data_IF_270494271645
#
_entry.id   IF_270494271645
#
_cell.length_a   1.000
_cell.length_b   1.000
_cell.length_c   1.000
_cell.angle_alpha   90.00
_cell.angle_beta   90.00
_cell.angle_gamma   90.00
#
_symmetry.space_group_name_H-M   'P 1'
#
loop_
_entity.id
_entity.type
_entity.pdbx_description
1 polymer ?
#
# COMPACT_ATOMS: atom_id res chain seq x y z
N UNK A 1 -30.03 5.25 -21.15
CA UNK A 1 -29.42 3.78 -20.76
C UNK A 1 -28.04 4.63 -20.09
N UNK A 2 -28.22 4.52 -18.26
CA UNK A 2 -27.43 4.17 -17.39
C UNK A 2 -26.03 3.69 -18.05
N UNK A 3 -24.83 4.14 -17.64
CA UNK A 3 -23.63 3.14 -18.16
C UNK A 3 -23.26 1.78 -17.14
N UNK A 4 -22.88 0.49 -17.32
CA UNK A 4 -22.86 -0.48 -16.20
C UNK A 4 -21.48 0.02 -16.20
N UNK A 5 -21.17 -0.05 -14.71
CA UNK A 5 -20.05 -0.02 -13.97
C UNK A 5 -19.49 -1.50 -13.02
N UNK A 6 -18.47 -2.35 -13.53
CA UNK A 6 -17.82 -3.31 -12.23
C UNK A 6 -17.56 -2.75 -11.71
N UNK A 7 -17.98 -3.30 -10.50
CA UNK A 7 -16.53 -3.08 -9.02
C UNK A 7 -16.52 -4.30 -8.66
N UNK A 8 -14.73 -4.77 -8.31
CA UNK A 8 -14.31 -5.81 -8.47
C UNK A 8 -14.25 -6.20 -6.62
N UNK A 9 -14.46 -5.63 -5.54
CA UNK A 9 -14.58 -5.43 -4.81
C UNK A 9 -15.97 -5.30 -3.93
N UNK A 10 -16.55 -5.89 -3.16
CA UNK A 10 -18.10 -5.17 -2.40
C UNK A 10 -17.72 -4.08 -1.70
N UNK A 11 -18.76 -3.02 -1.57
CA UNK A 11 -19.18 -1.63 -1.44
C UNK A 11 -20.23 -1.56 -0.46
N UNK A 12 -20.23 -1.18 0.77
CA UNK A 12 -21.42 -0.68 1.16
C UNK A 12 -22.69 -0.08 0.62
N UNK A 13 -23.50 -0.22 0.58
CA UNK A 13 -24.68 0.23 -0.69
C UNK A 13 -25.21 1.95 -0.67
N UNK A 14 -24.89 2.40 0.53
CA UNK A 14 -24.62 3.56 1.17
C UNK A 14 -23.39 4.84 0.38
N UNK A 15 -22.01 3.75 0.38
CA UNK A 15 -21.47 4.26 -0.69
C UNK A 15 -21.33 4.36 -2.42
N UNK A 16 -22.52 3.44 -2.66
CA UNK A 16 -22.81 3.82 -4.26
C UNK A 16 -24.05 4.93 -4.02
N UNK A 17 -24.64 4.96 -3.47
CA UNK A 17 -26.26 5.66 -3.40
C UNK A 17 -26.23 6.91 -3.83
N UNK A 18 -25.54 7.43 -3.79
CA UNK A 18 -25.60 9.40 -4.56
C UNK A 18 -25.10 8.75 -6.06
N UNK A 19 -24.58 7.60 -6.63
CA UNK A 19 -23.86 7.43 -7.91
C UNK A 19 -24.86 6.39 -8.39
N UNK A 20 -26.16 6.05 -7.85
CA UNK A 20 -27.01 5.00 -8.18
C UNK A 20 -28.54 5.83 -9.84
N UNK A 21 -28.09 7.11 -10.02
CA UNK A 21 -29.09 7.93 -10.47
C UNK A 21 -28.23 7.58 -11.86
N UNK A 22 -26.75 7.76 -11.98
CA UNK A 22 -26.13 7.84 -13.19
C UNK A 22 -25.60 6.61 -13.58
N UNK A 23 -25.50 5.72 -12.72
CA UNK A 23 -24.68 4.70 -13.30
C UNK A 23 -25.40 3.16 -12.59
N UNK A 24 -25.39 2.62 -13.51
CA UNK A 24 -25.92 0.98 -13.42
C UNK A 24 -24.95 -0.36 -12.76
N UNK A 25 -24.57 -0.38 -11.48
CA UNK A 25 -23.53 -1.40 -10.75
C UNK A 25 -23.61 -2.57 -10.49
N UNK A 26 -22.90 -3.58 -11.57
CA UNK A 26 -22.56 -4.54 -11.02
C UNK A 26 -21.01 -5.02 -9.81
N UNK A 27 -22.18 -5.50 -8.75
CA UNK A 27 -21.47 -5.25 -7.55
C UNK A 27 -20.96 -7.00 -6.90
N UNK A 28 -20.42 -7.34 -6.70
CA UNK A 28 -20.11 -8.39 -6.34
C UNK A 28 -20.83 -8.79 -4.54
N UNK A 29 -21.05 -10.38 -4.53
CA UNK A 29 -21.78 -10.75 -3.20
C UNK A 29 -21.02 -9.96 -1.69
N UNK A 30 -21.27 -9.53 -0.79
CA UNK A 30 -20.61 -9.00 0.01
C UNK A 30 -19.22 -10.27 0.37
N UNK A 31 -17.85 -9.72 0.42
CA UNK A 31 -16.77 -10.66 0.60
C UNK A 31 -15.74 -9.60 0.97
N UNK A 32 -15.04 -10.31 2.24
CA UNK A 32 -13.75 -9.21 2.04
C UNK A 32 -12.90 -9.73 0.79
N UNK A 33 -12.80 -10.80 0.76
CA UNK A 33 -12.17 -11.07 -0.95
C UNK A 33 -12.75 -10.36 -2.13
N UNK A 34 -11.96 -10.21 -2.98
CA UNK A 34 -12.18 -9.19 -3.70
C UNK A 34 -12.42 -10.22 -5.22
N UNK A 35 -13.13 -10.41 -6.54
CA UNK A 35 -13.52 -10.74 -7.20
C UNK A 35 -12.23 -11.71 -8.02
N UNK A 36 -12.26 -12.69 -7.93
CA UNK A 36 -11.18 -13.67 -8.38
C UNK A 36 -11.46 -13.47 -10.31
N UNK A 37 -9.89 -13.45 -10.71
CA UNK A 37 -10.10 -13.10 -12.79
C UNK A 37 -11.06 -13.93 -13.01
N UNK A 38 -11.02 -14.99 -12.54
CA UNK A 38 -11.97 -16.34 -13.11
C UNK A 38 -13.47 -15.85 -13.19
N UNK A 39 -13.72 -15.12 -11.97
CA UNK A 39 -15.60 -14.74 -11.89
C UNK A 39 -15.72 -12.93 -12.73
N UNK A 40 -14.08 -12.27 -12.78
CA UNK A 40 -14.59 -11.06 -13.85
C UNK A 40 -14.17 -11.70 -15.01
N UNK A 41 -13.91 -12.85 -15.87
CA UNK A 41 -14.05 -13.06 -17.06
C UNK A 41 -15.25 -13.98 -17.47
N UNK A 42 -16.11 -14.42 -16.11
CA UNK A 42 -17.22 -14.89 -16.27
C UNK A 42 -18.75 -13.87 -16.92
N UNK A 43 -18.31 -12.72 -16.13
CA UNK A 43 -19.16 -11.52 -16.52
C UNK A 43 -19.69 -11.71 -17.87
N UNK A 44 -20.96 -11.33 -18.02
CA UNK A 44 -21.70 -11.38 -19.33
C UNK A 44 -22.18 -9.66 -19.27
N UNK A 45 -22.34 -9.48 -20.38
CA UNK A 45 -23.14 -8.35 -21.19
C UNK A 45 -22.04 -6.99 -21.06
N UNK A 46 -22.46 -5.75 -21.37
CA UNK A 46 -21.52 -4.45 -21.82
C UNK A 46 -21.03 -3.20 -20.56
N UNK A 47 -19.49 -3.51 -20.47
CA UNK A 47 -19.15 -2.98 -19.08
C UNK A 47 -18.32 -1.76 -19.86
N UNK A 48 -18.57 -0.91 -19.15
CA UNK A 48 -17.79 0.54 -19.96
C UNK A 48 -16.82 1.10 -18.60
N UNK A 49 -17.18 0.89 -17.53
CA UNK A 49 -16.13 1.08 -16.24
C UNK A 49 -15.81 0.13 -15.40
N UNK A 50 -14.94 -0.14 -14.81
CA UNK A 50 -14.54 -0.70 -13.51
C UNK A 50 -13.68 -0.06 -12.86
N UNK A 51 -14.54 -0.34 -11.66
CA UNK A 51 -13.88 0.13 -10.21
C UNK A 51 -13.03 -0.81 -9.08
N UNK A 52 -11.26 -1.11 -9.94
CA UNK A 52 -10.87 -2.00 -9.07
C UNK A 52 -10.09 -1.43 -8.03
N UNK A 53 -10.40 -2.78 -7.08
CA UNK A 53 -9.15 -2.80 -5.78
C UNK A 53 -8.06 -3.09 -6.22
N UNK A 54 -7.17 -3.00 -6.67
CA UNK A 54 -5.73 -3.00 -7.18
C UNK A 54 -5.45 -4.54 -7.32
N UNK A 55 -6.14 -5.64 -7.13
CA UNK A 55 -6.02 -7.08 -7.15
C UNK A 55 -5.65 -7.66 -8.25
N UNK A 56 -7.10 -6.65 -9.05
CA UNK A 56 -7.29 -7.28 -10.73
C UNK A 56 -6.22 -6.72 -11.55
N UNK A 57 -4.96 -7.76 -12.20
CA UNK A 57 -4.05 -6.91 -13.10
C UNK A 57 -5.36 -7.63 -14.14
N UNK A 58 -5.31 -5.93 -15.25
CA UNK A 58 -5.65 -5.22 -16.14
C UNK A 58 -4.94 -5.35 -17.25
N UNK A 59 -4.85 -6.78 -18.18
CA UNK A 59 -3.95 -7.18 -19.40
C UNK A 59 -5.09 -7.29 -20.52
N UNK A 60 -4.42 -7.61 -21.51
CA UNK A 60 -4.89 -8.00 -22.62
C UNK A 60 -6.23 -8.64 -22.65
N UNK A 61 -5.97 -9.60 -22.21
CA UNK A 61 -7.61 -10.60 -22.06
C UNK A 61 -8.78 -9.81 -21.14
N UNK A 62 -8.29 -9.04 -19.88
CA UNK A 62 -9.31 -8.66 -19.46
C UNK A 62 -9.91 -7.03 -20.48
N UNK A 63 -9.35 -6.59 -21.38
CA UNK A 63 -9.30 -5.27 -22.29
C UNK A 63 -10.26 -6.35 -23.38
N UNK A 64 -9.94 -7.17 -23.79
CA UNK A 64 -10.72 -8.02 -24.97
C UNK A 64 -12.19 -8.60 -24.40
N UNK A 65 -12.39 -8.87 -23.35
CA UNK A 65 -13.51 -9.54 -22.34
C UNK A 65 -14.19 -8.16 -22.60
N UNK A 66 -13.79 -6.53 -22.35
CA UNK A 66 -15.15 -5.54 -22.42
C UNK A 66 -14.65 -4.68 -23.63
N UNK A 67 -15.14 -4.93 -24.70
CA UNK A 67 -14.71 -4.27 -25.41
C UNK A 67 -15.18 -2.59 -25.66
N UNK A 68 -16.37 -2.21 -24.70
CA UNK A 68 -16.59 -1.30 -24.27
C UNK A 68 -16.30 -0.68 -23.32
N UNK A 69 -15.00 -1.01 -22.74
CA UNK A 69 -14.77 -0.39 -21.44
C UNK A 69 -13.43 1.40 -21.83
N UNK A 70 -14.16 1.80 -20.61
CA UNK A 70 -13.68 3.31 -20.84
C UNK A 70 -13.05 3.66 -19.98
N UNK A 71 -13.40 3.23 -18.88
CA UNK A 71 -12.67 4.07 -17.74
C UNK A 71 -12.39 2.49 -16.65
N UNK A 72 -10.76 2.66 -15.88
CA UNK A 72 -10.63 1.80 -15.29
C UNK A 72 -9.86 2.95 -13.81
N UNK A 73 -11.36 2.79 -12.95
CA UNK A 73 -10.80 3.76 -11.43
C UNK A 73 -10.19 2.58 -10.27
N UNK A 74 -8.71 2.53 -10.38
CA UNK A 74 -7.99 1.89 -9.34
C UNK A 74 -8.11 2.73 -7.43
N UNK A 75 -8.42 1.88 -7.05
CA UNK A 75 -8.74 1.72 -5.26
C UNK A 75 -7.00 1.59 -4.84
N UNK A 76 -6.14 2.50 -5.68
CA UNK A 76 -4.82 2.30 -4.99
C UNK A 76 -4.10 3.37 -5.35
N UNK A 77 -2.53 3.41 -4.42
CA UNK A 77 -1.61 4.36 -4.82
C UNK A 77 -0.39 3.91 -6.30
N UNK A 78 -0.55 2.39 -6.20
CA UNK A 78 0.33 2.30 -7.14
C UNK A 78 -0.62 1.74 -8.57
N UNK A 79 -0.01 1.54 -9.58
CA UNK A 79 -0.85 1.02 -10.73
C UNK A 79 -0.15 0.36 -11.75
N UNK A 80 0.84 -0.51 -10.74
CA UNK A 80 1.51 -2.20 -10.95
C UNK A 80 0.43 -3.34 -11.61
N UNK A 81 -0.28 -3.10 -11.82
CA UNK A 81 -1.86 -4.05 -11.90
C UNK A 81 -2.40 -3.57 -12.88
N UNK A 82 -2.13 -2.69 -13.73
CA UNK A 82 -2.42 -1.59 -14.48
C UNK A 82 -1.28 -1.33 -15.99
N UNK A 83 -1.37 -2.15 -17.52
CA UNK A 83 -1.01 -1.71 -18.63
C UNK A 83 -0.77 -0.53 -19.06
N UNK A 84 -0.54 0.27 -18.47
CA UNK A 84 -0.69 1.92 -19.06
C UNK A 84 -0.51 2.12 -20.36
N UNK A 85 0.46 1.44 -20.99
CA UNK A 85 0.82 1.66 -22.58
C UNK A 85 -0.20 0.95 -23.25
N UNK A 86 -0.63 0.18 -22.99
CA UNK A 86 -1.97 -0.81 -23.48
C UNK A 86 -3.18 -0.19 -23.25
N UNK A 87 -3.78 -0.07 -22.38
CA UNK A 87 -4.85 1.23 -21.95
C UNK A 87 -4.49 2.29 -22.78
N UNK A 88 -3.58 3.10 -22.79
CA UNK A 88 -2.92 4.25 -23.56
C UNK A 88 -3.62 4.05 -25.59
N UNK A 89 -2.75 3.08 -25.83
CA UNK A 89 -3.54 2.54 -26.53
C UNK A 89 -4.87 2.08 -27.28
N UNK A 90 -5.44 1.33 -26.63
CA UNK A 90 -6.98 1.52 -26.44
C UNK A 90 -7.80 2.73 -26.35
N UNK A 91 -6.98 3.53 -25.93
CA UNK A 91 -7.92 5.06 -25.30
C UNK A 91 -8.70 4.94 -24.07
N UNK A 92 -8.36 3.86 -22.85
CA UNK A 92 -9.02 4.12 -22.09
C UNK A 92 -8.58 4.43 -20.74
N UNK A 93 -9.17 5.07 -20.29
CA UNK A 93 -8.88 6.21 -19.28
C UNK A 93 -8.50 5.00 -18.04
N UNK A 94 -7.41 5.60 -17.41
CA UNK A 94 -6.81 4.72 -15.71
C UNK A 94 -6.97 6.33 -15.04
N UNK A 95 -7.14 5.64 -13.69
CA UNK A 95 -7.28 6.70 -12.31
C UNK A 95 -6.36 6.29 -11.30
N UNK A 96 -6.29 6.96 -10.10
CA UNK A 96 -6.02 6.10 -8.52
C UNK A 96 -6.23 7.23 -7.94
N UNK A 97 -5.59 6.51 -6.61
CA UNK A 97 -6.13 7.30 -5.37
C UNK A 97 -5.30 7.49 -4.80
N UNK A 98 -3.14 8.39 -5.08
CA UNK A 98 -2.26 8.28 -4.70
C UNK A 98 -2.25 8.92 -3.57
N UNK A 99 -3.02 9.62 -3.21
CA UNK A 99 -2.94 10.21 -1.56
C UNK A 99 -3.97 9.78 -0.46
N UNK A 100 -4.69 9.04 -0.70
CA UNK A 100 -6.14 8.16 0.28
C UNK A 100 -5.29 7.50 1.46
N UNK A 101 -4.27 6.65 0.83
CA UNK A 101 -3.54 5.46 2.19
C UNK A 101 -2.40 6.23 2.85
N UNK A 102 -1.74 7.72 2.40
CA UNK A 102 -0.51 7.90 2.76
C UNK A 102 -0.67 7.81 4.65
N UNK A 103 -1.44 8.26 4.65
CA UNK A 103 -1.59 8.58 6.36
C UNK A 103 -1.33 7.60 6.99
N UNK A 104 -2.29 7.05 6.64
CA UNK A 104 -2.60 5.11 7.52
C UNK A 104 -1.43 4.05 7.68
N UNK A 105 -0.49 4.51 5.98
CA UNK A 105 0.46 3.73 5.48
C UNK A 105 1.29 4.27 6.44
N UNK A 106 1.62 5.29 6.57
CA UNK A 106 2.78 6.16 7.39
C UNK A 106 2.51 5.55 9.10
N UNK A 107 1.22 5.76 9.36
CA UNK A 107 1.12 5.39 10.59
C UNK A 107 1.52 4.15 11.10
N UNK A 108 0.85 2.76 10.37
CA UNK A 108 0.93 1.66 10.30
C UNK A 108 2.46 1.64 10.06
N UNK A 109 3.10 1.71 9.48
CA UNK A 109 4.78 1.74 9.37
C UNK A 109 5.86 2.47 10.70
N UNK A 110 5.21 3.67 11.47
CA UNK A 110 5.59 3.74 12.82
C UNK A 110 5.13 2.47 13.51
N UNK A 111 4.21 2.07 13.77
CA UNK A 111 3.56 1.06 14.99
C UNK A 111 4.23 -0.29 14.54
N UNK A 112 4.56 -0.60 13.24
CA UNK A 112 5.83 -1.55 13.11
C UNK A 112 7.02 -1.56 13.58
N UNK A 113 7.57 -0.22 13.28
CA UNK A 113 8.76 0.05 13.83
C UNK A 113 8.91 -0.11 15.39
N UNK A 114 7.60 0.39 16.24
CA UNK A 114 7.81 0.38 17.59
C UNK A 114 7.74 -0.73 17.93
N UNK A 115 6.86 -1.51 17.26
CA UNK A 115 6.91 -3.34 17.75
C UNK A 115 8.44 -3.89 17.94
N UNK A 116 8.89 -3.26 16.79
CA UNK A 116 10.28 -3.75 16.22
C UNK A 116 11.16 -3.58 17.68
N UNK A 117 11.18 -2.64 17.72
CA UNK A 117 12.16 -1.45 18.91
C UNK A 117 12.06 -1.88 19.97
N UNK A 118 10.32 -1.86 20.95
CA UNK A 118 10.00 -2.51 22.19
C UNK A 118 9.65 -3.59 22.43
N UNK A 119 10.20 -4.70 21.15
CA UNK A 119 9.45 -5.86 21.26
C UNK A 119 8.03 -6.66 21.81
N UNK A 120 7.32 -5.03 21.37
CA UNK A 120 5.86 -5.55 21.93
C UNK A 120 4.80 -6.89 21.37
N UNK A 121 5.29 -7.52 20.43
CA UNK A 121 5.28 -8.61 20.23
C UNK A 121 5.13 -10.12 20.66
N UNK A 122 6.63 -9.53 21.77
CA UNK A 122 6.87 -10.89 22.53
C UNK A 122 5.97 -10.41 24.19
N UNK A 123 5.99 -8.98 24.50
CA UNK A 123 5.58 -8.79 25.49
C UNK A 123 4.17 -9.19 25.62
N UNK A 124 3.24 -8.66 24.67
CA UNK A 124 1.98 -8.75 24.27
C UNK A 124 1.68 -10.50 24.71
N UNK A 125 2.47 -11.62 23.89
CA UNK A 125 2.42 -13.05 24.15
C UNK A 125 2.50 -13.63 25.46
N UNK A 126 3.96 -12.88 25.71
CA UNK A 126 4.15 -13.32 27.49
C UNK A 126 2.73 -12.43 28.34
N UNK A 127 2.47 -11.54 28.10
CA UNK A 127 0.73 -11.39 29.07
C UNK A 127 -0.30 -12.42 28.68
N UNK A 128 -0.12 -12.47 27.42
CA UNK A 128 -1.60 -13.43 27.56
C UNK A 128 -1.65 -14.81 27.45
N UNK A 129 -0.60 -15.06 27.55
CA UNK A 129 -0.38 -16.88 28.15
C UNK A 129 0.24 -16.19 30.27
N UNK A 130 -0.50 -15.26 30.88
CA UNK A 130 -0.55 -15.50 32.18
C UNK A 130 0.84 -15.34 32.84
N UNK A 131 2.01 -15.02 32.22
CA UNK A 131 3.65 -15.43 32.91
C UNK A 131 3.67 -14.45 33.03
N UNK A 132 3.38 -13.21 33.40
CA UNK A 132 3.73 -11.84 34.16
C UNK A 132 3.43 -12.10 36.08
N UNK A 133 2.43 -13.21 36.00
CA UNK A 133 1.98 -13.04 38.17
C UNK A 133 3.05 -13.96 38.23
N UNK A 134 4.05 -15.06 37.79
CA UNK A 134 4.51 -15.89 37.95
C UNK A 134 6.22 -15.49 37.87
N UNK A 135 6.88 -15.04 36.94
CA UNK A 135 7.85 -14.50 36.59
C UNK A 135 8.17 -13.13 37.19
N UNK A 136 6.94 -12.52 37.33
CA UNK A 136 7.73 -11.17 37.86
C UNK A 136 8.10 -10.20 36.54
N UNK A 137 8.52 -8.61 37.43
CA UNK A 137 9.66 -8.24 36.05
C UNK A 137 11.06 -8.46 36.51
N UNK A 138 11.65 -8.92 36.00
CA UNK A 138 13.51 -9.15 35.97
C UNK A 138 13.97 -8.10 35.26
N UNK A 139 15.05 -6.98 35.66
CA UNK A 139 15.34 -5.76 34.70
C UNK A 139 16.40 -6.61 33.64
N UNK A 140 15.85 -5.63 32.35
CA UNK A 140 16.47 -6.15 31.10
C UNK A 140 15.65 -7.41 30.42
N UNK A 141 14.73 -7.81 31.13
CA UNK A 141 13.93 -8.67 30.24
C UNK A 141 13.13 -7.83 29.04
N UNK A 142 12.34 -7.13 29.46
CA UNK A 142 11.72 -6.09 28.28
C UNK A 142 12.58 -5.10 27.59
N UNK A 143 14.39 -5.02 27.81
CA UNK A 143 14.62 -3.98 27.52
C UNK A 143 14.54 -4.19 26.09
N UNK A 144 14.21 -2.86 25.40
CA UNK A 144 14.17 -2.50 23.74
C UNK A 144 14.81 -1.10 23.55
N UNK A 145 15.29 -1.47 22.19
CA UNK A 145 15.53 -0.04 21.25
C UNK A 145 15.07 1.38 21.61
N UNK A 146 15.66 2.02 22.55
CA UNK A 146 14.96 3.86 22.23
C UNK A 146 14.92 4.00 20.54
N UNK A 147 13.91 5.24 20.25
CA UNK A 147 14.32 5.51 18.70
C UNK A 147 14.79 6.85 18.89
N UNK A 148 14.82 7.40 19.81
CA UNK A 148 14.91 8.36 19.89
C UNK A 148 16.99 8.43 19.64
N UNK A 149 17.44 9.37 18.88
CA UNK A 149 19.23 9.30 18.24
C UNK A 149 19.40 8.33 17.28
N UNK A 150 18.18 7.46 17.13
CA UNK A 150 18.91 6.36 16.22
C UNK A 150 18.40 6.86 14.86
N UNK A 151 19.22 6.13 13.74
CA UNK A 151 18.85 6.65 12.27
C UNK A 151 18.01 5.45 11.42
N UNK A 152 16.77 6.16 10.70
CA UNK A 152 16.40 5.41 10.19
C UNK A 152 16.54 5.55 8.74
N UNK A 153 16.79 4.64 7.84
CA UNK A 153 16.96 4.73 6.37
C UNK A 153 15.61 4.46 5.57
N UNK A 154 14.96 5.90 4.91
CA UNK A 154 14.07 5.58 3.86
C UNK A 154 14.36 5.18 2.79
N UNK A 155 14.31 3.97 2.02
CA UNK A 155 14.33 3.46 0.92
C UNK A 155 12.71 3.75 -0.13
N UNK A 156 13.24 4.77 -0.88
CA UNK A 156 11.75 5.35 -1.64
C UNK A 156 10.94 6.23 -1.10
N UNK A 157 11.41 7.79 -1.45
CA UNK A 157 11.12 8.73 -0.49
C UNK A 157 10.14 9.74 -1.22
N UNK A 158 9.00 8.99 -1.48
CA UNK A 158 7.67 9.14 -2.49
C UNK A 158 6.81 10.22 -0.86
N UNK A 159 5.36 10.29 -1.24
CA UNK A 159 4.22 10.27 -0.45
C UNK A 159 4.67 9.67 1.03
N UNK A 160 4.19 8.62 0.67
CA UNK A 160 4.48 7.53 2.17
C UNK A 160 5.88 8.08 2.86
N UNK A 161 6.75 7.09 2.06
CA UNK A 161 7.92 8.31 2.64
C UNK A 161 8.23 9.35 3.47
N UNK A 162 8.04 10.39 2.63
CA UNK A 162 7.89 11.54 3.50
C UNK A 162 6.57 11.88 4.79
N UNK A 163 5.95 11.26 4.90
CA UNK A 163 4.99 11.00 6.12
C UNK A 163 5.31 10.17 6.81
N UNK A 164 6.47 9.23 6.77
CA UNK A 164 6.98 8.58 7.63
C UNK A 164 7.96 9.34 8.46
N UNK A 165 8.61 9.83 7.66
CA UNK A 165 10.17 10.81 7.78
C UNK A 165 9.68 11.67 8.75
N UNK A 166 8.26 12.85 8.81
CA UNK A 166 7.94 13.55 9.52
C UNK A 166 7.58 12.95 11.05
N UNK A 167 6.81 11.41 11.20
CA UNK A 167 6.40 10.96 11.96
C UNK A 167 7.75 10.59 12.82
N UNK A 168 8.63 10.17 12.56
CA UNK A 168 9.51 9.29 12.76
C UNK A 168 10.66 10.51 13.57
N UNK A 169 10.87 11.59 12.77
CA UNK A 169 11.24 12.84 13.55
C UNK A 169 10.85 13.34 15.12
N UNK A 170 9.56 12.89 14.98
CA UNK A 170 9.15 13.36 16.11
C UNK A 170 9.47 12.51 17.46
N UNK A 171 9.57 11.40 17.05
CA UNK A 171 10.48 10.07 17.55
C UNK A 171 12.23 10.79 18.39
N UNK A 172 12.42 11.85 18.00
CA UNK A 172 14.15 12.14 17.98
C UNK A 172 14.67 11.16 17.29
N UNK A 173 14.13 10.46 15.82
CA UNK A 173 14.56 9.93 14.65
C UNK A 173 15.73 10.57 14.22
N UNK A 174 16.86 10.22 13.04
CA UNK A 174 17.97 10.77 12.28
C UNK A 174 16.88 10.00 10.93
N UNK A 175 16.88 10.97 10.31
CA UNK A 175 16.28 10.59 8.74
C UNK A 175 17.10 10.68 7.79
N UNK A 176 17.68 9.67 7.01
CA UNK A 176 18.15 9.25 5.81
C UNK A 176 17.40 8.71 4.87
N UNK A 177 17.77 9.09 3.20
CA UNK A 177 16.88 8.54 2.19
C UNK A 177 17.64 8.12 1.49
N UNK A 178 17.17 7.36 0.40
CA UNK A 178 17.36 6.97 -0.82
C UNK A 178 16.37 6.77 -1.84
N UNK A 179 16.31 7.21 -3.36
CA UNK A 179 14.83 7.61 -4.39
C UNK A 179 16.33 6.64 -5.41
N UNK A 180 15.27 6.76 -6.89
CA UNK A 180 15.93 6.91 -7.97
C UNK A 180 16.62 7.65 -8.68
N UNK A 181 16.05 8.73 -8.46
CA UNK A 181 16.92 9.85 -9.13
C UNK A 181 17.73 10.41 -7.68
N UNK A 182 18.76 10.77 -8.11
CA UNK A 182 20.37 11.24 -7.19
C UNK A 182 19.35 13.08 -7.05
N UNK A 183 19.41 13.16 -5.62
CA UNK A 183 19.28 14.13 -4.50
C UNK A 183 19.94 15.16 -4.17
N UNK A 184 20.01 16.48 -4.12
CA UNK A 184 20.97 17.60 -3.35
C UNK A 184 20.68 17.52 -1.94
N UNK A 185 19.68 16.80 -1.29
CA UNK A 185 19.79 16.99 -0.01
C UNK A 185 20.37 16.63 0.74
N UNK A 186 20.76 16.99 2.32
CA UNK A 186 21.67 16.53 2.97
C UNK A 186 22.27 15.17 3.53
N UNK A 187 20.51 14.88 3.25
CA UNK A 187 20.09 12.97 4.04
C UNK A 187 19.62 11.96 2.81
N UNK A 188 20.15 12.61 1.54
CA UNK A 188 20.47 11.60 0.48
C UNK A 188 21.24 11.05 1.03
N UNK A 189 21.22 9.67 0.79
CA UNK A 189 22.52 8.38 0.97
C UNK A 189 22.50 7.73 -0.79
N UNK A 190 23.53 7.05 -1.04
CA UNK A 190 23.34 5.79 -2.04
C UNK A 190 22.61 4.56 -1.24
N UNK A 191 22.14 3.69 -1.90
CA UNK A 191 21.60 2.39 -1.37
C UNK A 191 22.15 1.64 -0.41
N UNK A 192 23.52 1.40 -0.88
CA UNK A 192 24.90 0.88 0.44
C UNK A 192 24.98 1.86 1.38
N UNK A 193 25.15 3.20 1.29
CA UNK A 193 24.97 3.58 2.50
C UNK A 193 24.73 3.81 3.68
N UNK A 194 23.17 4.00 2.92
CA UNK A 194 21.93 3.67 3.60
C UNK A 194 21.50 2.57 4.38
N UNK A 195 21.93 1.41 3.79
CA UNK A 195 21.87 0.34 4.96
C UNK A 195 22.97 -0.06 5.59
N UNK A 196 24.27 0.37 5.69
CA UNK A 196 25.50 0.20 6.33
C UNK A 196 24.99 1.22 7.62
N UNK A 197 24.78 2.25 7.37
CA UNK A 197 24.48 3.39 8.59
C UNK A 197 22.79 3.61 9.29
N UNK A 198 22.00 2.95 8.88
CA UNK A 198 20.33 2.63 9.01
C UNK A 198 20.45 1.81 10.49
N UNK A 199 19.79 2.27 11.73
CA UNK A 199 19.21 1.45 13.09
C UNK A 199 18.08 0.70 12.30
N UNK A 200 17.55 1.52 11.73
CA UNK A 200 16.07 1.08 10.82
C UNK A 200 15.94 1.09 9.86
N UNK A 201 15.41 0.37 8.85
CA UNK A 201 15.02 0.15 7.38
C UNK A 201 13.58 0.59 7.16
N UNK A 202 13.37 1.45 6.47
CA UNK A 202 11.78 1.09 5.91
C UNK A 202 11.62 1.02 4.25
N UNK A 203 10.76 0.56 3.57
CA UNK A 203 11.13 0.76 2.19
C UNK A 203 9.53 1.03 1.60
N UNK A 204 9.89 2.09 0.67
CA UNK A 204 8.54 2.80 0.15
C UNK A 204 8.71 2.89 -0.99
N UNK A 205 9.54 2.19 -1.57
CA UNK A 205 10.07 2.15 -3.24
C UNK A 205 8.64 1.25 -4.24
N UNK A 206 8.07 2.03 -5.08
CA UNK A 206 6.97 1.12 -5.87
C UNK A 206 8.08 -0.38 -6.59
N UNK A 207 7.20 -1.67 -6.82
CA UNK A 207 7.76 -2.24 -7.16
C UNK A 207 7.63 -2.38 -9.45
N UNK A 208 8.97 -2.09 -9.60
CA UNK A 208 9.42 -1.93 -10.65
C UNK A 208 10.51 -3.44 -11.45
N UNK A 209 10.80 -3.32 -12.50
CA UNK A 209 12.07 -4.20 -12.84
C UNK A 209 13.46 -3.46 -12.32
N UNK A 210 13.29 -2.22 -11.93
CA UNK A 210 14.57 -1.88 -11.23
C UNK A 210 14.43 -1.79 -9.98
N UNK A 211 13.58 -2.01 -8.92
CA UNK A 211 13.08 -2.09 -7.62
C UNK A 211 13.10 -3.74 -7.34
N UNK A 212 12.92 -4.59 -8.00
CA UNK A 212 12.87 -5.85 -7.72
C UNK A 212 13.92 -6.49 -7.13
N UNK A 213 13.76 -6.81 -6.23
CA UNK A 213 15.13 -7.91 -5.54
C UNK A 213 15.93 -6.80 -4.79
N UNK A 214 15.46 -5.81 -4.87
CA UNK A 214 16.45 -4.65 -4.17
C UNK A 214 16.84 -4.65 -2.78
N UNK A 215 16.59 -5.51 -1.75
CA UNK A 215 17.06 -5.52 -1.05
C UNK A 215 17.12 -7.45 -0.95
N UNK A 216 18.31 -8.19 -0.94
CA UNK A 216 18.75 -9.69 -1.16
C UNK A 216 18.88 -10.02 0.66
#
# INVERSE_FOLDING_TARGET
MKKKILITKHFPDETLESFKSSFDFLVPKPSFVPMSRFEVLSIKGKIEGIINSAELKVDNEILNKFPSLKIISNISIGTDNLDLELLSKKRIWATNTPLSFVNSTADCTMAFILILARRLRQADIYVRKNLWPNDGFTPGMWDGNLLSGKTLGIIGYGNIGKAVARRAKSFGMKIIFTKKNISRSKNYRSLNDLLRISDFISLHAPLTDDSYHLLN
#
